data_IF_619787673529
#
_entry.id   IF_619787673529
#
_cell.length_a   1.000
_cell.length_b   1.000
_cell.length_c   1.000
_cell.angle_alpha   90.00
_cell.angle_beta   90.00
_cell.angle_gamma   90.00
#
_symmetry.space_group_name_H-M   'P 1'
#
loop_
_entity.id
_entity.type
_entity.pdbx_description
1 polymer ?
#
# COMPACT_ATOMS: atom_id res chain seq x y z
N UNK A 1 5.97 13.08 -4.43
CA UNK A 1 5.71 11.36 -3.97
C UNK A 1 3.87 11.81 -4.62
N UNK A 2 3.27 10.52 -4.98
CA UNK A 2 1.91 10.60 -4.92
C UNK A 2 1.16 9.83 -3.66
N UNK A 3 0.18 10.69 -3.28
CA UNK A 3 -0.22 10.40 -2.11
C UNK A 3 -1.27 9.23 -2.44
N UNK A 4 -1.16 8.20 -1.18
CA UNK A 4 -1.84 6.68 -1.30
C UNK A 4 -1.73 5.91 -0.58
N UNK A 5 -2.46 4.95 0.02
CA UNK A 5 -2.19 3.89 0.80
C UNK A 5 -1.74 2.29 0.12
N UNK A 6 -0.92 1.61 0.93
CA UNK A 6 -0.62 0.60 0.43
C UNK A 6 -0.75 -0.77 1.83
N UNK A 7 -1.84 -1.40 1.09
CA UNK A 7 -1.74 -2.51 2.29
C UNK A 7 -1.09 -4.24 1.71
N UNK A 8 -0.23 -4.60 2.63
CA UNK A 8 0.19 -6.13 2.44
C UNK A 8 -0.54 -6.99 3.59
N UNK A 9 -1.05 -8.11 2.85
CA UNK A 9 -1.27 -9.06 4.24
C UNK A 9 -0.94 -10.36 3.80
N UNK A 10 -0.62 -11.39 4.79
CA UNK A 10 -0.34 -12.32 4.90
C UNK A 10 -0.90 -13.46 6.03
N UNK A 11 -0.87 -14.60 5.95
CA UNK A 11 -1.37 -15.51 6.99
C UNK A 11 -0.24 -15.94 7.97
N UNK A 12 0.09 -14.99 8.38
CA UNK A 12 1.42 -15.06 9.34
C UNK A 12 0.79 -14.46 10.80
N UNK A 13 1.51 -14.33 12.20
CA UNK A 13 1.57 -13.72 13.43
C UNK A 13 2.04 -12.28 12.99
N UNK A 14 1.50 -11.11 13.56
CA UNK A 14 1.79 -9.76 13.27
C UNK A 14 3.05 -9.55 13.98
N UNK A 15 3.26 -10.04 14.57
CA UNK A 15 5.09 -9.72 14.94
C UNK A 15 6.12 -10.52 13.96
N UNK A 16 5.63 -11.33 13.76
CA UNK A 16 6.58 -12.13 12.44
C UNK A 16 6.71 -11.60 10.86
N UNK A 17 5.62 -10.80 11.06
CA UNK A 17 5.23 -10.26 9.38
C UNK A 17 5.47 -9.01 9.57
N UNK A 18 5.75 -7.89 10.84
CA UNK A 18 6.03 -6.80 10.17
C UNK A 18 7.42 -6.47 10.15
N UNK A 19 8.02 -7.85 10.39
CA UNK A 19 9.35 -7.02 10.05
C UNK A 19 9.96 -6.88 8.52
N UNK A 20 8.41 -7.02 7.88
CA UNK A 20 9.03 -6.82 6.09
C UNK A 20 8.25 -5.68 5.98
N UNK A 21 7.77 -4.81 6.80
CA UNK A 21 8.43 -3.48 6.77
C UNK A 21 9.87 -2.88 6.73
N UNK A 22 11.02 -3.49 6.99
CA UNK A 22 12.01 -3.51 7.11
C UNK A 22 12.47 -2.20 7.89
N UNK A 23 11.75 -2.53 9.79
CA UNK A 23 11.86 -1.51 10.32
C UNK A 23 11.95 -2.50 12.17
N UNK A 24 11.37 -1.95 13.07
CA UNK A 24 11.16 -2.38 14.17
C UNK A 24 9.59 -2.30 14.06
N UNK A 25 9.23 -3.78 14.48
CA UNK A 25 7.69 -3.72 15.24
C UNK A 25 7.68 -3.15 17.11
N UNK A 26 6.98 -2.82 17.27
CA UNK A 26 6.61 -2.19 18.78
C UNK A 26 5.66 -3.44 19.97
N UNK A 27 5.73 -2.63 20.90
CA UNK A 27 4.75 -3.45 21.75
C UNK A 27 3.58 -3.59 21.25
N UNK A 28 2.69 -4.18 21.49
CA UNK A 28 1.09 -4.24 21.01
C UNK A 28 0.92 -2.70 21.78
N UNK A 29 -0.96 -2.51 21.24
CA UNK A 29 -1.20 -1.62 21.84
C UNK A 29 -2.63 -1.81 21.39
N UNK A 30 -3.96 -1.07 22.12
CA UNK A 30 -5.23 -2.00 21.71
C UNK A 30 -6.03 -1.02 20.93
N UNK A 31 -5.86 0.12 20.45
CA UNK A 31 -5.78 1.19 19.46
C UNK A 31 -5.01 1.28 18.40
N UNK A 32 -5.18 1.45 17.14
CA UNK A 32 -4.49 1.56 15.60
C UNK A 32 -3.71 3.26 15.97
N UNK A 33 -2.51 2.85 15.60
CA UNK A 33 -1.53 4.10 15.95
C UNK A 33 -2.47 5.30 15.01
N UNK A 34 -2.53 6.73 15.15
CA UNK A 34 -3.11 7.74 15.09
C UNK A 34 -2.46 8.12 13.49
N UNK A 35 -1.05 7.98 13.68
CA UNK A 35 -0.08 8.41 12.96
C UNK A 35 1.07 6.88 12.62
N UNK A 36 1.19 7.01 11.35
CA UNK A 36 1.91 5.95 10.60
C UNK A 36 1.49 4.50 10.42
N UNK A 37 2.34 3.84 10.30
CA UNK A 37 2.59 2.23 9.77
C UNK A 37 2.11 1.19 11.10
N UNK A 38 1.37 0.41 10.93
CA UNK A 38 0.85 -0.60 11.72
C UNK A 38 0.97 -2.13 11.20
N UNK A 39 1.47 -3.07 11.44
CA UNK A 39 0.55 -4.53 11.98
C UNK A 39 -0.02 -4.70 12.63
N UNK A 40 -1.51 -5.53 12.13
CA UNK A 40 -2.52 -5.79 13.14
C UNK A 40 -3.07 -7.21 12.31
N UNK A 41 -3.45 -8.36 13.42
CA UNK A 41 -4.36 -9.79 12.71
C UNK A 41 -6.20 -9.53 12.84
N UNK A 42 -6.52 -9.49 11.85
CA UNK A 42 -7.68 -9.48 11.39
C UNK A 42 -8.40 -11.22 11.50
N UNK A 43 -8.97 -10.88 13.22
CA UNK A 43 -9.61 -11.96 13.91
C UNK A 43 -10.56 -13.22 13.18
N UNK A 44 -11.83 -12.56 12.34
CA UNK A 44 -12.31 -13.26 11.59
C UNK A 44 -11.55 -14.30 10.63
N UNK A 45 -10.90 -13.62 9.97
CA UNK A 45 -9.87 -14.01 9.04
C UNK A 45 -9.13 -14.80 9.17
N UNK A 46 -8.08 -14.21 10.05
CA UNK A 46 -6.97 -14.58 10.50
C UNK A 46 -5.37 -14.65 9.45
N UNK A 47 -6.20 -13.19 8.71
CA UNK A 47 -4.76 -12.54 8.17
C UNK A 47 -4.11 -11.49 8.89
N UNK A 48 -2.82 -11.21 8.90
CA UNK A 48 -2.22 -10.05 9.39
C UNK A 48 -2.31 -9.57 8.18
N UNK A 49 -2.15 -7.55 8.80
CA UNK A 49 -2.16 -7.07 7.01
C UNK A 49 -1.22 -5.60 8.48
N UNK A 50 -0.47 -5.50 6.94
CA UNK A 50 0.76 -4.08 7.33
C UNK A 50 -0.04 -2.76 6.71
N UNK A 51 -0.55 -2.26 7.28
CA UNK A 51 -1.07 -0.66 6.83
C UNK A 51 -0.31 0.24 6.96
N UNK A 52 -0.14 1.03 5.64
CA UNK A 52 1.02 2.24 5.91
C UNK A 52 0.45 3.22 4.56
N UNK A 53 0.64 4.41 4.62
CA UNK A 53 0.50 5.35 3.39
C UNK A 53 1.61 5.40 2.76
N UNK A 54 2.74 5.15 3.09
CA UNK A 54 4.04 4.61 1.75
C UNK A 54 3.09 4.04 0.75
N UNK A 55 2.63 4.54 -0.26
CA UNK A 55 1.87 3.70 -1.40
C UNK A 55 2.64 2.87 -2.19
N UNK A 56 4.06 2.66 -2.02
CA UNK A 56 5.19 1.95 -2.75
C UNK A 56 5.58 1.08 -1.94
N UNK A 57 4.83 0.88 -1.08
CA UNK A 57 5.56 -0.33 0.36
C UNK A 57 5.03 -1.67 -0.36
N UNK A 58 3.66 -1.92 -1.02
CA UNK A 58 3.21 -3.41 -1.61
C UNK A 58 3.93 -3.65 -2.84
N UNK A 59 4.46 -2.49 -3.93
CA UNK A 59 5.20 -2.51 -5.11
C UNK A 59 6.96 -3.02 -4.54
N UNK A 60 7.65 -2.59 -3.08
CA UNK A 60 8.54 -2.65 -3.05
C UNK A 60 8.78 -4.50 -2.19
N UNK A 61 7.23 -4.59 -1.49
CA UNK A 61 7.45 -5.79 -0.96
C UNK A 61 7.32 -6.97 -1.91
N UNK A 62 6.58 -6.78 -2.87
CA UNK A 62 6.60 -7.89 -4.03
C UNK A 62 8.38 -8.31 -4.42
N UNK A 63 8.54 -6.69 -4.83
CA UNK A 63 9.71 -6.74 -5.47
C UNK A 63 11.51 -7.65 -4.82
N UNK A 64 11.01 -7.19 -3.31
CA UNK A 64 12.07 -7.54 -2.40
C UNK A 64 11.88 -8.96 -1.83
N UNK A 65 10.52 -9.47 -2.00
CA UNK A 65 10.35 -10.66 -0.94
C UNK A 65 9.38 -12.01 -1.64
N UNK A 66 8.46 -11.41 -2.92
CA UNK A 66 7.91 -12.74 -3.69
C UNK A 66 8.45 -13.99 -3.86
N UNK A 67 9.28 -13.96 -4.52
CA UNK A 67 10.15 -15.04 -4.92
C UNK A 67 10.56 -16.36 -3.23
N UNK A 68 10.56 -15.62 -2.18
CA UNK A 68 11.47 -16.17 -1.53
C UNK A 68 10.43 -16.55 -0.06
N UNK A 69 9.21 -15.88 0.04
CA UNK A 69 7.95 -15.34 0.97
C UNK A 69 7.34 -16.84 0.82
N UNK A 70 7.42 -17.29 2.59
CA UNK A 70 6.92 -18.99 3.03
C UNK A 70 5.05 -18.64 2.72
N UNK A 71 4.59 -18.85 2.06
CA UNK A 71 3.03 -19.25 1.98
C UNK A 71 1.88 -17.89 1.29
N UNK A 72 0.92 -17.77 1.38
CA UNK A 72 0.46 -16.80 0.62
C UNK A 72 0.38 -15.42 1.27
N UNK A 73 0.49 -14.23 0.18
CA UNK A 73 0.62 -12.82 0.32
C UNK A 73 -0.69 -12.25 -0.59
N UNK A 74 -1.40 -11.23 -0.06
CA UNK A 74 -2.11 -10.24 -0.94
C UNK A 74 -1.61 -8.82 -0.66
N UNK A 75 -1.37 -7.99 -2.04
CA UNK A 75 -0.60 -6.61 -1.94
C UNK A 75 -1.83 -5.54 -2.70
N UNK A 76 -2.49 -4.67 -2.07
CA UNK A 76 -2.88 -4.24 -2.55
C UNK A 76 -2.37 -2.53 -2.52
N UNK A 77 -2.43 -1.47 -3.39
CA UNK A 77 -2.75 -0.10 -3.13
C UNK A 77 -3.36 0.72 -3.78
N UNK A 78 -3.61 1.92 -3.32
CA UNK A 78 -4.49 2.99 -3.88
C UNK A 78 -4.08 4.27 -3.81
N UNK A 79 -4.19 4.62 -4.94
CA UNK A 79 -3.23 6.41 -5.50
C UNK A 79 -4.71 7.09 -5.75
N UNK A 80 -4.76 7.90 -4.88
CA UNK A 80 -5.49 8.99 -4.85
C UNK A 80 -5.83 10.34 -6.03
N UNK A 81 -4.33 10.50 -6.42
CA UNK A 81 -3.68 11.62 -7.41
C UNK A 81 -4.48 11.14 -8.49
N UNK A 82 -4.61 10.06 -9.25
CA UNK A 82 -4.49 9.36 -10.17
C UNK A 82 -5.74 8.48 -10.51
N UNK A 83 -6.17 8.39 -9.29
CA UNK A 83 -7.75 7.00 -8.89
C UNK A 83 -6.85 5.94 -8.78
N UNK A 84 -6.17 5.28 -9.64
CA UNK A 84 -5.54 3.97 -9.48
C UNK A 84 -5.83 2.92 -8.47
N UNK A 85 -6.21 2.13 -8.70
CA UNK A 85 -6.02 1.13 -7.25
C UNK A 85 -5.93 -0.37 -8.06
N UNK A 86 -4.96 -1.15 -6.97
CA UNK A 86 -4.62 -2.06 -7.85
C UNK A 86 -4.57 -3.23 -6.57
N UNK A 87 -5.34 -4.90 -7.02
CA UNK A 87 -5.21 -5.74 -5.65
C UNK A 87 -4.75 -6.90 -6.80
N UNK A 88 -3.67 -7.95 -6.04
CA UNK A 88 -3.13 -8.82 -6.25
C UNK A 88 -2.54 -9.80 -5.27
N UNK A 89 -2.71 -11.03 -5.99
CA UNK A 89 -2.31 -12.51 -4.53
C UNK A 89 -1.45 -13.30 -5.20
N UNK A 90 -0.27 -13.33 -4.62
CA UNK A 90 0.90 -14.33 -4.77
C UNK A 90 1.05 -15.48 -4.06
N UNK A 91 1.53 -16.39 -4.30
CA UNK A 91 1.36 -17.79 -3.85
C UNK A 91 3.01 -18.42 -4.29
N UNK A 92 4.50 -18.88 -3.79
CA UNK A 92 5.15 -19.25 -4.22
C UNK A 92 6.14 -18.61 -5.05
N UNK A 93 5.95 -17.48 -4.99
CA UNK A 93 6.73 -16.45 -5.95
C UNK A 93 6.11 -16.24 -7.06
N UNK A 94 4.62 -16.46 -7.57
CA UNK A 94 4.12 -16.07 -8.51
C UNK A 94 2.84 -15.43 -8.44
N UNK A 95 2.31 -14.35 -9.27
CA UNK A 95 1.25 -13.56 -8.86
C UNK A 95 -0.09 -15.06 -9.59
N UNK A 96 -0.71 -15.20 -9.18
CA UNK A 96 -1.43 -15.89 -9.21
C UNK A 96 -3.01 -15.31 -10.05
N UNK A 97 -3.11 -13.51 -9.45
CA UNK A 97 -4.29 -13.02 -10.28
C UNK A 97 -3.78 -11.93 -9.74
N UNK A 98 -4.48 -10.71 -10.42
CA UNK A 98 -4.39 -9.31 -10.31
C UNK A 98 -5.86 -8.59 -10.93
N UNK A 99 -6.32 -7.52 -10.05
CA UNK A 99 -6.96 -6.39 -10.46
C UNK A 99 -6.78 -5.22 -10.30
N UNK A 100 -6.74 -4.46 -11.14
CA UNK A 100 -6.56 -3.05 -11.16
C UNK A 100 -7.47 -2.24 -12.09
N UNK A 101 -7.82 -0.97 -11.42
CA UNK A 101 -8.43 0.12 -12.21
C UNK A 101 -7.55 1.43 -12.36
N UNK A 102 -7.25 2.25 -13.54
CA UNK A 102 -6.68 3.18 -14.07
C UNK A 102 -7.40 4.28 -14.40
N UNK A 103 -7.75 4.94 -13.32
CA UNK A 103 -8.99 6.22 -13.42
C UNK A 103 -8.17 7.17 -13.91
N UNK A 104 -6.87 7.34 -14.60
CA UNK A 104 -5.99 8.96 -14.91
C UNK A 104 -6.86 8.75 -16.83
N UNK A 105 -7.20 7.41 -17.61
CA UNK A 105 -7.88 7.16 -18.85
C UNK A 105 -9.06 7.87 -18.89
N UNK A 106 -9.52 8.54 -17.75
CA UNK A 106 -11.24 8.96 -17.66
C UNK A 106 -12.40 7.88 -17.90
N UNK A 107 -11.41 6.32 -17.88
CA UNK A 107 -13.32 5.34 -17.91
C UNK A 107 -13.47 4.89 -16.85
N UNK A 108 -14.51 5.67 -16.00
CA UNK A 108 -14.55 5.01 -15.16
C UNK A 108 -15.30 3.65 -14.58
N UNK A 109 -14.76 2.07 -15.86
CA UNK A 109 -15.26 1.06 -16.04
C UNK A 109 -14.19 0.29 -16.11
N UNK A 110 -12.92 0.69 -15.77
CA UNK A 110 -11.72 0.43 -16.73
C UNK A 110 -11.18 -0.41 -15.68
N UNK A 111 -11.25 -1.89 -15.70
CA UNK A 111 -10.59 -2.86 -14.74
C UNK A 111 -9.80 -3.48 -16.21
N UNK A 112 -8.58 -4.28 -15.68
CA UNK A 112 -7.83 -5.12 -16.04
C UNK A 112 -8.02 -6.02 -14.98
N UNK A 113 -7.88 -7.20 -15.38
CA UNK A 113 -7.67 -8.89 -14.90
C UNK A 113 -6.78 -9.65 -15.30
N UNK A 114 -5.78 -10.53 -14.27
CA UNK A 114 -5.14 -10.86 -15.05
C UNK A 114 -5.30 -12.49 -13.83
N UNK A 115 -5.22 -13.73 -14.69
CA UNK A 115 -5.19 -15.18 -13.53
C UNK A 115 -6.63 -15.20 -13.62
N UNK A 116 -7.11 -15.98 -12.50
CA UNK A 116 -8.03 -16.30 -11.83
C UNK A 116 -8.49 -15.58 -10.47
N UNK A 117 -9.16 -14.39 -10.31
CA UNK A 117 -9.39 -13.76 -9.01
C UNK A 117 -11.22 -14.95 -8.43
N UNK A 118 -10.73 -14.19 -6.77
CA UNK A 118 -12.18 -14.54 -6.18
C UNK A 118 -13.63 -14.47 -7.07
N UNK A 119 -14.53 -15.41 -7.54
CA UNK A 119 -15.77 -15.22 -7.98
C UNK A 119 -16.41 -14.20 -7.36
N UNK A 120 -16.32 -13.62 -5.82
CA UNK A 120 -16.81 -12.95 -5.42
C UNK A 120 -16.80 -11.07 -6.09
N UNK A 121 -15.58 -11.52 -6.95
CA UNK A 121 -15.43 -9.90 -8.18
C UNK A 121 -16.48 -9.56 -8.59
N UNK A 122 -17.16 -10.87 -9.22
CA UNK A 122 -18.16 -10.91 -10.45
C UNK A 122 -19.46 -9.94 -9.80
N UNK A 123 -19.78 -9.97 -8.39
CA UNK A 123 -20.88 -9.69 -7.76
C UNK A 123 -20.28 -8.16 -6.92
N UNK A 124 -18.83 -7.71 -6.82
CA UNK A 124 -18.22 -6.29 -6.70
C UNK A 124 -18.36 -5.16 -7.74
N UNK A 125 -18.04 -5.82 -8.83
CA UNK A 125 -18.35 -5.43 -10.42
C UNK A 125 -19.64 -5.22 -10.37
N UNK A 126 -20.48 -5.66 -10.37
CA UNK A 126 -21.92 -5.50 -11.01
C UNK A 126 -22.61 -4.53 -10.07
N UNK A 127 -22.06 -4.52 -8.58
CA UNK A 127 -22.65 -3.72 -7.37
C UNK A 127 -22.11 -1.87 -7.87
N UNK A 128 -20.70 -2.04 -7.77
CA UNK A 128 -20.09 -0.81 -8.42
C UNK A 128 -20.59 0.05 -9.43
N UNK A 129 -20.80 -1.15 -10.61
CA UNK A 129 -21.46 -0.53 -11.58
C UNK A 129 -22.64 -0.01 -11.66
N UNK A 130 -23.68 -0.28 -10.80
CA UNK A 130 -24.79 -0.06 -10.82
C UNK A 130 -24.73 1.46 -10.13
N UNK A 131 -24.02 0.96 -9.05
CA UNK A 131 -24.04 2.92 -8.11
C UNK A 131 -23.49 3.99 -9.40
N UNK A 132 -22.90 3.58 -10.42
CA UNK A 132 -21.78 4.33 -11.49
C UNK A 132 -23.20 5.00 -12.16
N UNK A 133 -23.94 4.44 -12.79
CA UNK A 133 -24.49 4.32 -13.19
C UNK A 133 -25.93 5.12 -12.73
N UNK A 134 -26.58 4.42 -11.43
CA UNK A 134 -27.63 5.61 -10.80
C UNK A 134 -26.87 7.34 -10.34
N UNK A 135 -25.47 7.43 -10.14
CA UNK A 135 -25.36 8.43 -9.79
C UNK A 135 -24.89 9.42 -11.37
N UNK A 136 -24.80 8.56 -12.26
CA UNK A 136 -24.04 9.19 -13.42
C UNK A 136 -23.12 9.44 -14.12
N UNK A 137 -22.98 10.34 -14.96
CA UNK A 137 -21.46 10.51 -15.67
C UNK A 137 -20.88 11.95 -15.26
N UNK A 138 -21.44 12.69 -14.46
CA UNK A 138 -20.68 13.85 -13.86
C UNK A 138 -20.74 13.45 -12.64
N UNK A 139 -20.94 12.37 -11.67
CA UNK A 139 -20.41 12.37 -10.14
C UNK A 139 -19.05 12.55 -10.11
N UNK A 140 -18.31 12.97 -9.20
CA UNK A 140 -16.79 12.80 -8.84
C UNK A 140 -16.04 12.04 -8.55
N UNK A 141 -16.61 11.16 -7.49
CA UNK A 141 -16.73 9.63 -7.37
C UNK A 141 -16.37 8.79 -8.56
N UNK A 142 -14.55 8.40 -8.36
CA UNK A 142 -14.75 7.17 -9.46
C UNK A 142 -14.94 5.75 -8.44
N UNK A 143 -16.18 5.36 -8.89
CA UNK A 143 -16.13 4.07 -8.10
C UNK A 143 -15.50 2.74 -8.60
N UNK A 144 -14.72 2.94 -9.71
CA UNK A 144 -13.69 1.91 -10.48
C UNK A 144 -12.40 1.54 -9.51
N UNK A 145 -11.87 2.39 -9.05
CA UNK A 145 -11.03 2.34 -7.99
C UNK A 145 -11.91 1.75 -6.60
N UNK A 146 -12.61 1.77 -6.27
CA UNK A 146 -13.41 0.47 -5.10
C UNK A 146 -13.17 -0.46 -5.19
N UNK A 147 -13.25 -1.27 -6.78
CA UNK A 147 -13.71 -2.33 -7.10
C UNK A 147 -12.33 -3.10 -6.12
N UNK A 148 -11.22 -2.85 -6.41
CA UNK A 148 -9.69 -3.91 -6.06
C UNK A 148 -10.02 -3.18 -4.91
N UNK A 149 -10.18 -2.42 -4.10
CA UNK A 149 -10.31 -2.01 -2.51
C UNK A 149 -11.32 -3.09 -1.83
N UNK A 150 -12.80 -2.85 -2.33
CA UNK A 150 -13.58 -3.98 -1.95
C UNK A 150 -13.09 -5.42 -2.30
N UNK A 151 -12.54 -5.98 -3.18
CA UNK A 151 -11.73 -7.21 -3.13
C UNK A 151 -10.85 -7.55 -2.24
N UNK A 152 -10.04 -6.67 -1.74
CA UNK A 152 -9.36 -7.08 -1.36
C UNK A 152 -9.99 -7.00 0.13
N UNK A 153 -10.67 -5.84 0.98
CA UNK A 153 -11.65 -6.08 2.03
C UNK A 153 -12.54 -7.57 2.71
N UNK A 154 -13.25 -8.17 1.27
CA UNK A 154 -13.70 -8.89 1.48
C UNK A 154 -12.78 -10.16 1.80
N UNK A 155 -11.60 -10.70 1.13
CA UNK A 155 -10.53 -11.56 1.54
C UNK A 155 -9.61 -11.17 2.87
N UNK A 156 -9.29 -9.77 3.04
CA UNK A 156 -8.45 -9.78 4.31
C UNK A 156 -9.40 -9.34 5.72
N UNK A 157 -10.89 -8.70 5.47
CA UNK A 157 -11.51 -8.31 6.23
C UNK A 157 -11.21 -7.05 6.89
N UNK A 158 -9.85 -6.46 5.94
CA UNK A 158 -9.88 -4.89 6.25
C UNK A 158 -9.38 -3.89 4.74
N UNK A 159 -9.87 -2.20 5.09
CA UNK A 159 -9.32 -1.75 4.58
C UNK A 159 -8.75 -0.72 4.66
N UNK A 160 -7.47 0.28 3.98
CA UNK A 160 -7.16 0.96 4.57
C UNK A 160 -7.65 2.77 5.00
N UNK A 161 -8.86 2.67 4.86
CA UNK A 161 -9.44 3.60 5.43
C UNK A 161 -10.26 3.43 6.38
N UNK A 162 -10.61 2.20 7.10
CA UNK A 162 -11.68 2.16 7.66
C UNK A 162 -10.49 1.32 8.81
N UNK A 163 -11.41 2.57 10.27
CA UNK A 163 -10.32 2.41 11.54
C UNK A 163 -11.23 1.04 11.95
N UNK A 164 -10.44 -0.23 12.19
CA UNK A 164 -11.14 -1.28 12.83
C UNK A 164 -11.00 -1.28 14.42
N UNK A 165 -11.96 -1.71 15.42
CA UNK A 165 -12.21 -1.86 16.42
C UNK A 165 -11.92 -3.26 17.08
N UNK A 166 -11.97 -3.24 18.59
CA UNK A 166 -12.68 -4.69 19.05
C UNK A 166 -13.97 -5.00 18.53
N UNK A 167 -14.52 -6.13 18.08
CA UNK A 167 -13.73 -7.75 17.94
C UNK A 167 -12.67 -7.73 16.88
N UNK A 168 -12.57 -6.96 16.14
CA UNK A 168 -12.26 -7.80 14.42
C UNK A 168 -10.61 -7.45 14.75
N UNK A 169 -10.05 -6.62 15.61
CA UNK A 169 -8.82 -6.63 15.86
C UNK A 169 -8.51 -6.50 17.39
N UNK A 170 -7.23 -7.69 18.20
CA UNK A 170 -7.08 -7.52 19.47
C UNK A 170 -6.01 -6.00 19.82
N UNK A 171 -5.42 -6.52 18.71
CA UNK A 171 -3.84 -5.59 19.43
C UNK A 171 -3.26 -5.10 18.05
N UNK A 172 -2.88 -3.74 17.98
CA UNK A 172 -2.13 -3.06 16.92
C UNK A 172 -0.49 -3.09 17.09
N UNK A 173 -0.05 -3.53 16.17
CA UNK A 173 1.44 -3.14 16.25
C UNK A 173 1.96 -2.33 15.52
N UNK A 174 2.43 -0.87 16.41
CA UNK A 174 3.17 -0.01 15.44
C UNK A 174 4.15 -0.28 14.99
N UNK A 175 4.96 0.19 13.91
CA UNK A 175 6.02 -0.12 12.96
C UNK A 175 7.07 0.98 12.62
N UNK A 176 7.90 0.78 12.68
CA UNK A 176 8.60 1.80 12.82
C UNK A 176 9.97 2.03 11.40
N UNK A 177 10.06 2.51 10.71
CA UNK A 177 11.03 2.28 9.69
C UNK A 177 12.40 2.71 10.17
N UNK A 178 13.65 1.76 10.28
CA UNK A 178 15.28 2.12 10.19
C UNK A 178 14.79 3.32 9.51
N UNK A 179 15.46 4.66 10.71
CA UNK A 179 16.69 5.06 10.13
C UNK A 179 17.64 4.97 9.15
N UNK A 180 17.55 5.44 7.86
CA UNK A 180 19.03 5.36 6.84
C UNK A 180 19.78 6.47 7.96
N UNK A 181 20.63 6.06 8.62
CA UNK A 181 22.04 6.69 9.04
C UNK A 181 22.76 6.87 7.08
N UNK A 182 22.65 7.95 6.90
CA UNK A 182 23.18 8.27 5.83
C UNK A 182 24.80 8.74 6.76
N UNK A 183 25.73 8.13 6.02
CA UNK A 183 27.05 7.92 6.42
C UNK A 183 27.76 8.87 5.69
N UNK A 184 27.53 10.50 6.24
CA UNK A 184 28.07 11.60 5.69
C UNK A 184 29.58 11.44 5.22
N UNK A 185 30.09 10.36 5.71
CA UNK A 185 31.48 9.85 5.30
C UNK A 185 31.65 9.78 3.79
N UNK A 186 30.65 9.48 3.41
CA UNK A 186 30.62 8.85 1.66
C UNK A 186 30.40 9.81 0.81
N UNK A 187 30.07 11.21 1.65
CA UNK A 187 29.71 12.69 0.71
C UNK A 187 30.80 13.55 1.22
N UNK A 188 31.62 14.38 0.31
CA UNK A 188 32.29 15.59 -0.08
C UNK A 188 30.79 16.56 0.35
N UNK A 189 31.78 18.20 0.94
CA UNK A 189 30.78 18.74 0.75
C UNK A 189 31.42 19.56 -0.36
N UNK A 190 30.75 20.00 -1.66
CA UNK A 190 31.44 20.57 -2.51
C UNK A 190 30.65 22.29 -2.34
N UNK A 191 32.04 23.16 -2.12
CA UNK A 191 31.27 24.29 -1.72
C UNK A 191 31.32 25.18 -3.06
N UNK A 192 30.48 25.84 -3.84
CA UNK A 192 29.88 26.43 -5.11
C UNK A 192 31.22 27.42 -5.27
N UNK A 193 31.76 27.81 -6.18
CA UNK A 193 32.84 28.88 -6.46
C UNK A 193 32.15 30.28 -6.55
N UNK A 194 32.19 31.27 -5.92
CA UNK A 194 31.71 32.26 -5.17
C UNK A 194 32.31 33.11 -6.41
N UNK A 195 32.90 32.94 -7.66
CA UNK A 195 33.21 34.08 -8.53
C UNK A 195 32.10 33.62 -10.09
N UNK A 196 30.80 33.08 -9.71
CA UNK A 196 29.94 33.02 -10.47
C UNK A 196 28.83 33.40 -9.54
N UNK A 197 28.09 34.11 -9.91
CA UNK A 197 27.22 34.94 -9.27
C UNK A 197 25.87 33.44 -8.65
N UNK A 198 26.03 33.38 -7.13
CA UNK A 198 24.75 32.23 -6.50
C UNK A 198 23.51 32.96 -6.83
N UNK A 199 22.88 31.19 -7.34
CA UNK A 199 21.28 31.32 -7.55
C UNK A 199 20.72 30.47 -6.44
N UNK A 200 19.46 30.80 -5.82
CA UNK A 200 19.36 29.96 -4.69
C UNK A 200 18.98 28.43 -5.38
N UNK A 201 19.11 27.72 -6.64
CA UNK A 201 18.95 26.39 -6.61
C UNK A 201 20.19 25.82 -6.53
N UNK A 202 21.81 26.97 -6.60
CA UNK A 202 22.96 26.28 -5.99
C UNK A 202 23.69 26.20 -4.93
N UNK A 203 22.33 26.31 -4.05
CA UNK A 203 22.61 26.49 -2.65
C UNK A 203 21.69 24.67 -1.87
N UNK A 204 21.16 24.10 -3.21
CA UNK A 204 20.65 22.80 -3.06
C UNK A 204 21.17 21.45 -3.34
N UNK A 205 22.76 21.81 -3.83
CA UNK A 205 23.59 20.92 -4.32
C UNK A 205 24.74 20.63 -3.00
N UNK A 206 24.75 20.83 -2.29
CA UNK A 206 25.95 20.86 -1.49
C UNK A 206 26.77 19.84 -1.31
N UNK A 207 25.78 18.58 -1.49
CA UNK A 207 26.36 17.38 -1.72
C UNK A 207 26.17 16.55 -2.53
N UNK A 208 27.61 16.00 -2.81
CA UNK A 208 27.82 15.23 -3.74
C UNK A 208 28.06 13.86 -3.29
N UNK A 209 27.80 12.82 -3.89
CA UNK A 209 28.15 11.38 -3.72
C UNK A 209 29.99 11.56 -3.63
N UNK A 210 30.73 10.48 -3.16
CA UNK A 210 32.25 10.18 -3.37
C UNK A 210 32.33 9.27 -4.40
#
# INVERSE_FOLDING_TARGET
MASGHSIVAAKMEPQKFGVYFGGKVLPPEEDAPEWGPWVAKHEMTGWSVINTRDATFSARFIADNAADFDGPFLAYTVLYDTNESWVSFYESGECLWSVSHDGSTGDKHHLEITGNPPKVLDEIVTDHHAVMEEQGPDHPMDWGREIPVALAEDIIGMRHDVELCEPDVLEYYALQRAEKTVDLDDYELVLPDRSKGLNILDLMSIFSKK
#
